data_IF_031005532215
#
_entry.id   IF_031005532215
#
_cell.length_a   1.000
_cell.length_b   1.000
_cell.length_c   1.000
_cell.angle_alpha   90.00
_cell.angle_beta   90.00
_cell.angle_gamma   90.00
#
_symmetry.space_group_name_H-M   'P 1'
#
loop_
_entity.id
_entity.type
_entity.pdbx_description
1 polymer ?
#
# COMPACT_ATOMS: atom_id res chain seq x y z
N UNK A 1 0.38 -8.77 8.01
CA UNK A 1 -0.06 -9.12 7.41
C UNK A 1 -1.38 -7.61 6.79
N UNK A 2 -1.57 -7.06 7.30
CA UNK A 2 -2.61 -6.00 6.68
C UNK A 2 -2.03 -5.03 5.84
N UNK A 3 -0.79 -5.26 6.21
CA UNK A 3 -0.35 -3.99 5.04
C UNK A 3 0.21 -4.46 3.99
N UNK A 4 -0.02 -5.61 3.51
CA UNK A 4 0.23 -6.40 2.52
C UNK A 4 -1.04 -6.30 1.59
N UNK A 5 -2.40 -6.58 2.39
CA UNK A 5 -3.98 -6.11 1.80
C UNK A 5 -3.89 -4.41 2.01
N UNK A 6 -3.16 -3.41 2.07
CA UNK A 6 -3.36 -2.17 1.77
C UNK A 6 -2.71 -2.22 0.11
N UNK A 7 -1.60 -2.51 0.45
CA UNK A 7 -0.66 -2.45 -1.19
C UNK A 7 -1.46 -3.38 -1.90
N UNK A 8 -1.99 -4.53 -1.74
CA UNK A 8 -2.92 -5.59 -2.65
C UNK A 8 -4.00 -4.31 -3.52
N UNK A 9 -4.92 -3.65 -2.15
CA UNK A 9 -5.82 -2.75 -2.83
C UNK A 9 -5.27 -1.41 -3.41
N UNK A 10 -3.90 -0.94 -3.48
CA UNK A 10 -3.82 -0.09 -4.25
C UNK A 10 -3.45 -0.57 -5.51
N UNK A 11 -3.14 -1.99 -5.46
CA UNK A 11 -2.72 -2.32 -7.12
C UNK A 11 -3.66 -2.15 -7.68
N UNK A 12 -4.80 -2.78 -7.43
CA UNK A 12 -6.27 -2.75 -8.39
C UNK A 12 -6.41 -1.36 -8.93
N UNK A 13 -6.43 -0.15 -9.00
CA UNK A 13 -6.63 0.54 -9.77
C UNK A 13 -5.78 1.18 -10.76
N UNK A 14 -4.39 0.98 -10.01
CA UNK A 14 -3.42 1.08 -10.96
C UNK A 14 -3.25 0.29 -12.47
N UNK A 15 -3.67 -1.14 -11.91
CA UNK A 15 -3.72 -2.24 -12.99
C UNK A 15 -4.77 -1.93 -13.93
N UNK A 16 -6.19 -1.07 -13.84
CA UNK A 16 -7.41 -0.91 -14.24
C UNK A 16 -6.57 0.36 -15.19
N UNK A 17 -5.76 1.68 -14.79
CA UNK A 17 -5.62 1.90 -16.14
C UNK A 17 -4.86 1.61 -17.44
N UNK A 18 -4.54 0.54 -17.44
CA UNK A 18 -4.44 0.11 -18.51
C UNK A 18 -5.28 -0.53 -19.52
N UNK A 19 -6.35 0.10 -19.06
CA UNK A 19 -7.50 -0.42 -19.74
C UNK A 19 -8.41 0.28 -19.83
N UNK A 20 -9.30 0.35 -21.18
CA UNK A 20 -10.09 1.59 -21.12
C UNK A 20 -10.99 2.39 -20.39
N UNK A 21 -11.33 1.58 -19.61
CA UNK A 21 -11.94 1.91 -18.46
C UNK A 21 -11.84 2.99 -17.37
N UNK A 22 -10.44 3.62 -17.92
CA UNK A 22 -9.75 5.12 -17.20
C UNK A 22 -11.12 5.71 -17.93
N UNK A 23 -11.22 5.65 -18.67
CA UNK A 23 -12.20 6.93 -19.65
C UNK A 23 -13.13 7.04 -18.65
N UNK A 24 -14.09 6.62 -17.98
CA UNK A 24 -15.11 6.46 -17.71
C UNK A 24 -15.07 7.57 -16.56
N UNK A 25 -16.13 8.71 -16.36
CA UNK A 25 -16.31 9.53 -14.84
C UNK A 25 -16.67 8.84 -14.01
N UNK A 26 -16.83 7.97 -13.64
CA UNK A 26 -16.65 6.99 -12.55
C UNK A 26 -15.13 6.36 -11.83
N UNK A 27 -14.80 6.97 -13.07
CA UNK A 27 -12.92 6.14 -12.10
C UNK A 27 -12.69 6.75 -11.43
N UNK A 28 -12.49 8.20 -11.40
CA UNK A 28 -11.61 9.66 -10.43
C UNK A 28 -12.47 9.35 -9.09
N UNK A 29 -13.71 8.97 -8.88
CA UNK A 29 -14.84 8.41 -7.70
C UNK A 29 -14.19 6.83 -7.09
N UNK A 30 -13.85 6.17 -8.21
CA UNK A 30 -13.40 4.74 -7.48
C UNK A 30 -12.06 4.88 -6.83
N UNK A 31 -10.88 5.46 -7.38
CA UNK A 31 -10.03 5.26 -7.11
C UNK A 31 -10.15 6.14 -5.86
N UNK A 32 -10.69 7.33 -5.35
CA UNK A 32 -10.80 8.02 -3.92
C UNK A 32 -11.35 7.30 -3.22
N UNK A 33 -12.28 6.37 -3.13
CA UNK A 33 -13.01 5.11 -2.41
C UNK A 33 -11.96 4.30 -2.10
N UNK A 34 -11.02 3.85 -3.16
CA UNK A 34 -10.08 2.69 -3.08
C UNK A 34 -8.77 3.08 -2.10
N UNK A 35 -8.27 4.70 -2.11
CA UNK A 35 -7.76 5.60 -1.29
C UNK A 35 -8.28 5.01 0.19
N UNK A 36 -9.25 5.92 0.19
CA UNK A 36 -10.04 6.09 1.78
C UNK A 36 -10.30 4.62 2.35
N UNK A 37 -10.05 3.39 1.49
CA UNK A 37 -10.28 2.48 2.22
C UNK A 37 -8.78 1.20 2.46
N UNK A 38 -7.82 1.87 1.71
CA UNK A 38 -6.42 1.61 1.81
C UNK A 38 -5.74 2.13 3.41
N UNK A 39 -6.36 3.71 3.23
CA UNK A 39 -5.80 4.59 4.77
C UNK A 39 -6.85 3.83 5.53
N UNK A 40 -7.94 3.41 5.59
CA UNK A 40 -8.54 2.90 6.92
C UNK A 40 -7.71 1.46 7.50
N UNK A 41 -7.56 0.83 6.00
CA UNK A 41 -6.71 -0.84 6.52
C UNK A 41 -5.20 -0.44 7.06
N UNK A 42 -5.25 0.45 6.53
CA UNK A 42 -3.50 1.01 7.03
C UNK A 42 -3.24 1.66 8.59
N UNK A 43 -4.34 1.57 9.07
CA UNK A 43 -4.57 2.50 9.82
C UNK A 43 -4.57 1.39 11.27
N UNK A 44 -4.93 0.43 11.25
CA UNK A 44 -4.88 -0.79 12.30
C UNK A 44 -3.30 -1.12 12.17
N UNK A 45 -2.98 -1.31 11.25
CA UNK A 45 -1.65 -1.82 11.80
C UNK A 45 -0.79 -1.02 12.05
N UNK A 46 -1.09 -0.05 12.00
CA UNK A 46 -0.05 1.46 12.71
C UNK A 46 -0.52 1.54 14.32
N UNK A 47 -2.40 0.96 14.65
CA UNK A 47 -2.18 1.23 15.84
C UNK A 47 -1.47 0.06 16.63
N UNK A 48 -1.67 -1.14 16.27
CA UNK A 48 -0.69 -2.39 16.71
C UNK A 48 1.10 -2.21 16.96
N UNK A 49 1.03 -1.50 15.79
CA UNK A 49 2.56 -1.32 16.07
C UNK A 49 3.14 -0.71 16.75
N UNK A 50 2.24 1.28 16.96
CA UNK A 50 2.16 1.91 18.57
C UNK A 50 1.91 0.65 19.59
N UNK A 51 1.08 -0.19 20.18
CA UNK A 51 0.69 -1.11 20.69
C UNK A 51 1.90 -1.61 21.78
N UNK A 52 2.64 -2.21 20.65
CA UNK A 52 3.72 -3.58 20.62
C UNK A 52 4.98 -3.21 20.93
N UNK A 53 5.45 -1.84 19.65
CA UNK A 53 6.26 -1.62 20.13
C UNK A 53 7.19 -2.43 19.17
N UNK A 54 6.44 -3.21 18.28
CA UNK A 54 7.44 -4.45 17.54
C UNK A 54 7.79 -4.25 16.32
N UNK A 55 9.07 -3.62 15.94
CA UNK A 55 9.76 -3.25 15.36
C UNK A 55 10.05 -4.42 14.06
N UNK A 56 10.13 -4.19 12.70
CA UNK A 56 10.38 -4.65 12.04
C UNK A 56 9.22 -6.13 11.46
N UNK A 57 8.41 -5.73 10.37
CA UNK A 57 7.64 -7.03 9.43
C UNK A 57 8.24 -7.05 8.30
N UNK A 58 9.27 -8.24 7.87
CA UNK A 58 9.91 -8.58 7.26
C UNK A 58 9.14 -9.25 6.04
N UNK A 59 8.69 -8.82 4.69
CA UNK A 59 7.80 -10.05 4.09
C UNK A 59 8.91 -10.21 2.72
N UNK A 60 9.46 -11.21 2.23
CA UNK A 60 9.88 -11.66 1.84
C UNK A 60 9.67 -12.57 -0.03
N UNK A 61 9.77 -11.61 -0.58
CA UNK A 61 9.27 -12.61 -1.81
C UNK A 61 10.99 -12.84 -2.83
N UNK A 62 11.02 -14.40 -3.06
CA UNK A 62 12.06 -14.58 -3.67
C UNK A 62 11.83 -14.16 -4.91
N UNK A 63 12.60 -13.40 -6.01
CA UNK A 63 12.14 -13.24 -7.35
C UNK A 63 13.03 -14.14 -8.46
N UNK A 64 14.38 -13.76 -8.76
CA UNK A 64 14.82 -14.52 -9.50
C UNK A 64 16.23 -14.46 -8.63
N UNK A 65 16.56 -15.75 -9.31
CA UNK A 65 18.29 -16.36 -9.18
C UNK A 65 18.91 -16.28 -10.23
N UNK A 66 19.94 -15.67 -10.32
CA UNK A 66 20.65 -15.01 -11.78
C UNK A 66 22.20 -15.58 -11.53
N UNK A 67 22.40 -17.25 -11.61
CA UNK A 67 24.09 -17.46 -11.34
C UNK A 67 24.31 -17.76 -9.66
N UNK A 68 25.14 -16.55 -9.21
CA UNK A 68 25.60 -16.33 -7.69
C UNK A 68 24.67 -14.91 -7.23
N UNK A 69 23.38 -14.03 -7.82
CA UNK A 69 22.68 -13.17 -7.43
C UNK A 69 21.39 -13.72 -6.94
N UNK A 70 21.08 -13.40 -5.86
CA UNK A 70 19.55 -14.27 -5.52
C UNK A 70 18.66 -12.48 -5.16
N UNK A 71 18.38 -12.45 -6.22
CA UNK A 71 17.33 -11.33 -6.52
C UNK A 71 15.84 -11.31 -5.07
N UNK A 72 15.58 -10.82 -4.35
CA UNK A 72 14.31 -11.12 -3.56
C UNK A 72 13.75 -9.44 -3.48
N UNK A 73 12.62 -9.42 -3.29
CA UNK A 73 11.39 -8.35 -3.16
C UNK A 73 11.32 -8.31 -1.57
N UNK A 74 12.37 -7.78 -0.94
CA UNK A 74 11.68 -7.70 0.40
C UNK A 74 11.17 -6.05 1.00
N UNK A 75 9.84 -6.41 1.82
CA UNK A 75 9.44 -5.26 2.06
C UNK A 75 9.85 -4.69 3.32
N UNK A 76 10.58 -4.29 4.09
CA UNK A 76 11.18 -3.71 5.42
C UNK A 76 10.15 -2.73 6.11
N UNK A 77 8.72 -3.03 7.15
CA UNK A 77 7.92 -2.43 7.46
C UNK A 77 8.56 -1.86 8.81
N UNK A 78 9.94 -0.87 8.52
CA UNK A 78 10.65 0.29 10.08
C UNK A 78 9.89 0.83 10.47
N UNK A 79 9.62 1.53 11.67
CA UNK A 79 9.29 2.55 12.57
C UNK A 79 8.51 3.85 11.04
N UNK A 80 9.37 3.93 10.62
CA UNK A 80 9.64 5.21 9.61
C UNK A 80 8.27 4.91 8.67
N UNK A 81 8.57 3.69 7.98
CA UNK A 81 7.30 3.47 6.93
C UNK A 81 6.25 3.31 7.85
N UNK A 82 6.01 2.94 8.45
CA UNK A 82 4.64 2.73 9.53
C UNK A 82 4.13 4.00 10.01
N UNK A 83 5.01 4.77 10.24
CA UNK A 83 4.16 6.08 10.16
C UNK A 83 3.86 7.15 8.69
N UNK A 84 4.81 6.88 8.14
CA UNK A 84 4.62 7.48 6.80
C UNK A 84 3.41 7.07 5.85
N UNK A 85 3.24 5.73 6.09
CA UNK A 85 2.49 5.16 4.79
C UNK A 85 0.52 5.79 5.04
N UNK A 86 0.22 6.00 6.41
CA UNK A 86 -1.47 6.40 6.48
C UNK A 86 -1.27 7.73 6.50
N UNK A 87 -0.51 8.61 6.99
CA UNK A 87 -0.29 10.06 6.69
C UNK A 87 0.41 10.25 5.18
N UNK A 88 0.66 9.52 4.41
CA UNK A 88 0.81 9.44 2.39
C UNK A 88 -0.20 9.22 2.44
N UNK A 89 -1.35 8.11 2.51
CA UNK A 89 -2.82 7.82 2.19
C UNK A 89 -3.56 8.45 2.96
N UNK A 90 -3.68 9.70 3.61
CA UNK A 90 -4.81 10.41 4.03
C UNK A 90 -4.11 11.93 3.15
N UNK A 91 -3.08 12.21 3.23
CA UNK A 91 -2.75 13.79 1.91
C UNK A 91 -3.57 13.49 0.78
N UNK A 92 -2.71 12.27 0.30
CA UNK A 92 -3.43 11.59 -1.09
C UNK A 92 -5.03 11.73 -1.40
N UNK A 93 -5.62 10.95 -0.35
CA UNK A 93 -6.94 11.41 -0.40
C UNK A 93 -7.90 12.53 -0.27
N UNK A 94 -7.15 13.23 0.79
CA UNK A 94 -7.49 14.76 0.49
C UNK A 94 -7.39 15.59 -0.98
N UNK A 95 -5.77 15.11 -1.50
CA UNK A 95 -5.64 16.11 -2.49
C UNK A 95 -7.03 15.10 -4.04
N UNK A 96 -6.78 14.17 -4.04
CA UNK A 96 -8.29 13.41 -4.93
C UNK A 96 -9.54 14.05 -4.55
N UNK A 97 -9.98 14.56 -3.54
CA UNK A 97 -11.24 15.03 -2.89
C UNK A 97 -11.25 16.19 -3.31
N UNK A 98 -10.45 17.24 -3.19
CA UNK A 98 -10.14 18.69 -3.45
C UNK A 98 -9.57 18.74 -5.28
#
# INVERSE_FOLDING_TARGET
PLILVTLFMLTLPVMMTSTTIYTSKLYPQYVKTTISYAFMTSLIPTMMFLHSGQDMMVSNWHWITIQTMKLSLSFKLDYFSMIFMPVALFVTWSIMEF
#
